data_IF_880411601939
#
_entry.id   IF_880411601939
#
_cell.length_a   1.000
_cell.length_b   1.000
_cell.length_c   1.000
_cell.angle_alpha   90.00
_cell.angle_beta   90.00
_cell.angle_gamma   90.00
#
_symmetry.space_group_name_H-M   'P 1'
#
loop_
_entity.id
_entity.type
_entity.pdbx_description
1 polymer ?
#
# COMPACT_ATOMS: atom_id res chain seq x y z
N UNK A 1 -26.43 -8.49 -4.67
CA UNK A 1 -25.24 -7.73 -4.65
C UNK A 1 -25.16 -7.35 -6.34
N UNK A 2 -24.24 -5.91 -6.16
CA UNK A 2 -24.11 -5.37 -6.98
C UNK A 2 -22.69 -4.83 -7.34
N UNK A 3 -21.77 -5.37 -6.92
CA UNK A 3 -20.64 -4.48 -6.54
C UNK A 3 -19.58 -5.81 -5.58
N UNK A 4 -18.78 -5.99 -6.26
CA UNK A 4 -17.62 -7.13 -5.49
C UNK A 4 -16.13 -6.02 -5.05
N UNK A 5 -15.54 -6.43 -3.98
CA UNK A 5 -14.28 -5.77 -4.02
C UNK A 5 -12.97 -6.75 -3.83
N UNK A 6 -12.49 -6.76 -4.18
CA UNK A 6 -11.21 -7.90 -4.81
C UNK A 6 -10.06 -6.98 -4.55
N UNK A 7 -9.18 -8.00 -3.82
CA UNK A 7 -7.90 -7.56 -3.55
C UNK A 7 -6.91 -7.50 -4.70
N UNK A 8 -6.40 -6.01 -5.27
CA UNK A 8 -5.44 -6.25 -6.19
C UNK A 8 -3.32 -5.57 -5.44
N UNK A 9 -3.70 -5.02 -3.70
CA UNK A 9 -2.66 -4.61 -3.55
C UNK A 9 -3.10 -4.81 -1.78
N UNK A 10 -3.00 -6.08 -1.59
CA UNK A 10 -2.86 -6.74 0.29
C UNK A 10 -1.46 -6.22 0.78
N UNK A 11 -0.76 -6.02 0.11
CA UNK A 11 0.49 -5.56 0.77
C UNK A 11 1.56 -4.76 -0.38
N UNK A 12 2.97 -4.68 -0.18
CA UNK A 12 4.03 -3.80 -1.05
C UNK A 12 3.93 -4.82 -2.35
N UNK A 13 3.16 -5.59 -3.17
CA UNK A 13 2.81 -6.62 -3.76
C UNK A 13 1.64 -6.37 -5.00
N UNK A 14 1.54 -6.95 -6.02
CA UNK A 14 0.32 -6.97 -6.96
C UNK A 14 -0.38 -8.21 -7.17
N UNK A 15 -1.65 -8.23 -7.06
CA UNK A 15 -2.10 -9.21 -7.97
C UNK A 15 -2.48 -9.12 -9.66
N UNK A 16 -1.70 -8.04 -9.45
CA UNK A 16 -2.03 -7.91 -11.27
C UNK A 16 -0.70 -7.56 -12.12
N UNK A 17 -0.38 -7.62 -13.23
CA UNK A 17 0.74 -7.14 -14.10
C UNK A 17 1.02 -5.96 -13.72
N UNK A 18 1.84 -5.38 -12.89
CA UNK A 18 2.31 -3.74 -12.00
C UNK A 18 4.11 -3.93 -12.59
N UNK A 19 4.20 -2.84 -13.28
CA UNK A 19 4.77 -2.18 -13.41
C UNK A 19 5.94 -1.47 -11.99
N UNK A 20 5.46 -1.42 -10.97
CA UNK A 20 5.64 -0.57 -10.09
C UNK A 20 6.05 -1.98 -8.67
N UNK A 21 5.12 -3.16 -9.08
CA UNK A 21 4.95 -3.76 -7.60
C UNK A 21 5.15 -5.11 -8.35
N UNK A 22 6.00 -5.77 -7.13
CA UNK A 22 6.66 -7.45 -7.94
C UNK A 22 4.70 -7.90 -7.70
N UNK A 23 4.75 -8.94 -8.24
CA UNK A 23 4.13 -10.27 -7.96
C UNK A 23 3.85 -10.73 -6.82
N UNK A 24 2.55 -10.71 -6.37
CA UNK A 24 2.59 -11.14 -4.70
C UNK A 24 2.83 -12.59 -4.54
N UNK A 25 3.48 -12.94 -3.47
CA UNK A 25 4.10 -14.29 -2.71
C UNK A 25 2.76 -14.84 -2.81
N UNK A 26 1.38 -14.84 -2.84
CA UNK A 26 -0.20 -15.29 -2.53
C UNK A 26 -0.20 -15.78 -3.86
N UNK A 27 0.81 -15.16 -5.02
CA UNK A 27 -0.24 -16.31 -6.74
C UNK A 27 0.85 -17.05 -6.86
N UNK A 28 2.15 -17.35 -6.32
CA UNK A 28 2.80 -18.33 -6.47
C UNK A 28 3.66 -18.86 -5.61
N UNK A 29 3.82 -18.34 -4.78
CA UNK A 29 4.33 -18.41 -2.99
C UNK A 29 5.77 -18.07 -2.83
N UNK A 30 6.09 -17.48 -4.19
CA UNK A 30 7.51 -16.74 -4.59
C UNK A 30 7.18 -15.15 -4.70
N UNK A 31 7.58 -14.21 -4.12
CA UNK A 31 7.38 -12.88 -4.35
C UNK A 31 7.63 -12.46 -6.04
N UNK A 32 7.72 -11.47 -6.36
CA UNK A 32 7.89 -11.16 -8.37
C UNK A 32 7.91 -12.56 -9.45
N UNK A 33 7.49 -13.93 -8.77
CA UNK A 33 7.15 -14.33 -9.96
C UNK A 33 6.33 -14.59 -10.48
N UNK A 34 6.08 -14.33 -11.75
CA UNK A 34 4.98 -13.75 -12.79
C UNK A 34 4.26 -15.42 -12.73
N UNK A 35 2.76 -15.43 -12.07
CA UNK A 35 1.67 -16.40 -12.38
C UNK A 35 1.39 -17.19 -13.78
N UNK A 36 1.79 -16.45 -14.66
CA UNK A 36 1.17 -17.33 -16.10
C UNK A 36 0.02 -16.20 -16.55
N UNK A 37 -0.71 -15.69 -15.55
CA UNK A 37 -1.92 -14.82 -15.38
C UNK A 37 -1.98 -13.94 -15.03
N UNK A 38 -3.03 -12.96 -15.52
CA UNK A 38 -3.58 -11.81 -14.60
C UNK A 38 -4.75 -12.05 -13.71
N UNK A 39 -4.37 -12.13 -12.91
CA UNK A 39 -5.59 -11.98 -11.70
C UNK A 39 -6.84 -11.02 -11.90
N UNK A 40 -6.15 -9.88 -11.76
CA UNK A 40 -7.46 -8.74 -11.73
C UNK A 40 -8.29 -8.60 -12.96
N UNK A 41 -6.89 -8.59 -14.10
CA UNK A 41 -7.91 -8.75 -15.60
C UNK A 41 -9.13 -9.69 -15.65
N UNK A 42 -8.98 -10.83 -14.86
CA UNK A 42 -9.82 -11.83 -15.02
C UNK A 42 -11.00 -11.83 -14.10
N UNK A 43 -10.79 -10.97 -12.79
CA UNK A 43 -11.79 -11.02 -12.08
C UNK A 43 -12.25 -9.45 -12.35
N UNK A 44 -12.04 -8.46 -12.99
CA UNK A 44 -12.74 -7.69 -13.87
C UNK A 44 -13.69 -8.13 -15.44
N UNK A 45 -12.67 -9.13 -16.04
CA UNK A 45 -14.19 -9.39 -17.04
C UNK A 45 -14.47 -10.02 -16.44
N UNK A 46 -14.72 -10.99 -15.32
CA UNK A 46 -16.11 -11.40 -15.23
C UNK A 46 -17.01 -10.87 -14.51
N UNK A 47 -16.67 -10.03 -13.45
CA UNK A 47 -17.67 -9.13 -12.81
C UNK A 47 -18.20 -8.42 -13.89
N UNK A 48 -18.13 -7.95 -14.56
CA UNK A 48 -18.68 -7.04 -15.62
C UNK A 48 -19.55 -8.07 -16.17
N UNK A 49 -19.07 -9.37 -16.93
CA UNK A 49 -19.63 -10.34 -17.72
C UNK A 49 -21.35 -10.40 -16.66
N UNK A 50 -21.37 -10.27 -15.70
CA UNK A 50 -21.73 -11.02 -14.66
C UNK A 50 -22.49 -9.54 -14.25
N UNK A 51 -22.32 -8.57 -14.89
CA UNK A 51 -23.03 -7.44 -14.57
C UNK A 51 -23.26 -6.78 -13.09
N UNK A 52 -21.74 -6.96 -12.52
CA UNK A 52 -21.17 -6.65 -11.25
C UNK A 52 -20.22 -5.41 -11.30
N UNK A 53 -20.41 -4.00 -10.48
CA UNK A 53 -19.43 -3.40 -10.28
C UNK A 53 -18.27 -4.20 -9.38
N UNK A 54 -16.92 -3.56 -9.87
CA UNK A 54 -15.96 -4.12 -9.34
C UNK A 54 -14.94 -2.84 -8.71
N UNK A 55 -14.39 -2.83 -7.38
CA UNK A 55 -13.47 -1.81 -6.84
C UNK A 55 -12.37 -2.66 -6.46
N UNK A 56 -11.16 -2.30 -7.06
CA UNK A 56 -9.38 -2.85 -6.26
C UNK A 56 -9.25 -2.09 -4.97
N UNK A 57 -9.00 -3.31 -4.30
CA UNK A 57 -9.20 -3.37 -3.02
C UNK A 57 -7.49 -3.03 -2.90
N UNK A 58 -6.86 -1.87 -1.66
CA UNK A 58 -5.40 -1.40 -1.94
C UNK A 58 -5.74 -1.32 -0.22
N UNK A 59 -4.50 -1.72 0.68
CA UNK A 59 -3.73 -1.86 1.48
C UNK A 59 -2.62 -0.95 1.71
N UNK A 60 -2.75 0.20 2.03
CA UNK A 60 -1.83 1.30 0.90
C UNK A 60 -0.39 1.17 1.67
N UNK A 61 -0.26 1.43 3.09
CA UNK A 61 0.88 1.19 3.56
C UNK A 61 0.86 -0.27 4.50
N UNK A 62 1.03 -1.26 4.21
CA UNK A 62 1.26 -2.22 4.65
C UNK A 62 2.57 -2.79 3.31
N UNK A 63 3.41 -3.36 4.03
CA UNK A 63 4.75 -3.67 2.97
C UNK A 63 4.86 -5.38 3.48
N UNK A 64 4.82 -5.69 4.62
CA UNK A 64 4.23 -6.94 5.17
C UNK A 64 4.03 -7.37 6.46
N UNK A 65 2.88 -8.66 6.67
CA UNK A 65 2.77 -8.89 7.72
C UNK A 65 3.48 -9.78 8.46
N UNK A 66 4.87 -9.77 7.66
CA UNK A 66 5.89 -10.31 8.99
C UNK A 66 7.36 -8.80 9.59
N UNK A 67 7.78 -9.08 10.12
CA UNK A 67 8.90 -8.16 10.71
C UNK A 67 10.42 -8.40 9.84
N UNK A 68 10.66 -9.43 9.33
CA UNK A 68 12.12 -9.94 8.66
C UNK A 68 12.03 -9.31 7.60
N UNK A 69 12.88 -8.31 7.47
CA UNK A 69 13.02 -7.11 6.64
C UNK A 69 14.02 -7.89 5.13
N UNK A 70 14.70 -9.11 5.52
CA UNK A 70 15.39 -9.28 4.74
C UNK A 70 14.64 -10.50 3.86
N UNK A 71 13.35 -10.38 4.07
CA UNK A 71 11.99 -11.30 2.97
C UNK A 71 11.95 -10.33 1.91
N UNK A 72 12.31 -8.77 2.27
CA UNK A 72 11.45 -8.12 1.29
C UNK A 72 12.29 -8.59 0.00
N UNK A 73 12.09 -8.40 -1.46
CA UNK A 73 12.22 -8.69 -2.07
C UNK A 73 13.03 -7.33 -3.28
N UNK A 74 14.33 -7.35 -4.19
CA UNK A 74 14.59 -6.48 -4.71
C UNK A 74 14.04 -5.29 -5.28
N UNK A 75 12.99 -6.55 -6.12
CA UNK A 75 12.04 -5.87 -7.13
C UNK A 75 10.79 -5.05 -6.26
N UNK A 76 10.67 -4.93 -4.72
CA UNK A 76 9.95 -4.50 -4.33
C UNK A 76 10.27 -3.30 -3.83
N UNK A 77 8.95 -1.83 -4.36
CA UNK A 77 9.58 -0.54 -4.10
C UNK A 77 10.10 -0.38 -2.57
N UNK A 78 9.92 -1.03 -1.60
CA UNK A 78 10.21 -0.98 0.07
C UNK A 78 11.87 -0.90 0.25
N UNK A 79 12.64 -2.05 -0.99
CA UNK A 79 13.70 -2.77 -0.45
C UNK A 79 14.73 -1.47 -0.68
N UNK A 80 14.65 -0.09 -1.09
CA UNK A 80 15.75 0.68 -1.69
C UNK A 80 15.47 1.91 -0.35
N UNK A 81 14.33 1.04 0.53
CA UNK A 81 13.88 2.56 2.05
C UNK A 81 14.38 1.33 3.20
N UNK A 82 14.56 0.40 3.05
CA UNK A 82 14.33 -0.18 4.54
C UNK A 82 15.52 0.20 5.65
N UNK A 83 16.73 0.70 5.26
CA UNK A 83 17.34 1.69 6.03
C UNK A 83 17.31 2.93 6.28
N UNK A 84 16.17 3.75 6.24
CA UNK A 84 15.68 5.03 6.16
C UNK A 84 14.09 4.26 6.87
N UNK A 85 13.50 6.14 7.44
CA UNK A 85 12.81 6.40 8.11
C UNK A 85 11.18 6.26 7.40
N UNK A 86 11.24 5.78 5.87
CA UNK A 86 10.32 5.66 4.84
C UNK A 86 9.65 4.46 5.25
N UNK A 87 10.15 2.81 5.94
CA UNK A 87 10.00 1.71 6.17
C UNK A 87 10.45 2.38 8.02
N UNK A 88 9.10 1.12 8.48
CA UNK A 88 9.09 1.60 9.52
C UNK A 88 8.73 -0.57 10.65
N UNK A 89 9.67 -1.26 10.68
CA UNK A 89 9.10 -2.00 11.21
C UNK A 89 8.78 -2.04 12.92
N UNK A 90 7.31 -2.59 12.81
CA UNK A 90 6.33 -2.30 13.94
C UNK A 90 6.19 -4.08 14.32
N UNK A 91 7.12 -4.21 15.99
CA UNK A 91 6.68 -5.56 16.31
C UNK A 91 5.56 -6.16 16.40
N UNK A 92 5.36 -7.62 16.28
CA UNK A 92 4.20 -8.32 16.34
C UNK A 92 3.44 -8.05 15.18
N UNK A 93 3.13 -6.78 14.48
CA UNK A 93 2.19 -6.54 13.83
C UNK A 93 2.89 -6.72 12.11
N UNK A 94 4.15 -6.08 11.72
CA UNK A 94 4.43 -6.22 10.79
C UNK A 94 5.76 -5.11 10.14
N UNK A 95 5.22 -4.84 8.97
CA UNK A 95 6.25 -3.83 7.49
C UNK A 95 5.72 -2.71 7.49
N UNK A 96 5.75 -1.42 8.02
CA UNK A 96 4.68 -0.42 6.80
C UNK A 96 5.60 0.49 6.43
N UNK A 97 5.08 1.38 5.20
CA UNK A 97 5.28 2.49 4.75
C UNK A 97 5.01 3.83 5.89
N UNK A 98 5.81 4.38 6.35
CA UNK A 98 5.55 5.87 6.73
C UNK A 98 4.46 6.95 6.38
N UNK A 99 3.73 6.84 6.57
CA UNK A 99 2.37 7.74 5.94
C UNK A 99 2.63 9.17 5.90
N UNK A 100 3.60 9.84 6.81
CA UNK A 100 3.71 11.14 6.60
C UNK A 100 5.09 11.43 5.62
N UNK A 101 5.44 10.12 4.95
CA UNK A 101 6.32 10.76 3.39
C UNK A 101 5.99 10.93 2.29
N UNK A 102 6.21 11.71 1.52
CA UNK A 102 6.18 12.80 0.43
C UNK A 102 6.36 11.20 -0.63
N UNK A 103 7.03 10.50 -0.50
CA UNK A 103 7.50 9.61 -1.88
C UNK A 103 6.58 8.09 -1.41
N UNK A 104 6.05 8.34 -0.26
CA UNK A 104 5.49 7.11 0.26
C UNK A 104 3.95 7.65 -0.49
N UNK A 105 3.60 8.61 -0.36
CA UNK A 105 1.94 9.12 -0.86
C UNK A 105 1.91 9.01 -2.32
N UNK A 106 3.47 9.59 -2.91
CA UNK A 106 3.23 9.59 -4.85
C UNK A 106 3.54 7.96 -5.02
N UNK A 107 4.11 6.93 -4.39
CA UNK A 107 4.33 5.47 -4.42
C UNK A 107 2.72 5.03 -4.74
N UNK A 108 1.99 5.38 -3.20
CA UNK A 108 0.58 4.60 -3.62
C UNK A 108 -0.25 5.02 -4.67
N UNK A 109 -0.19 6.44 -5.15
CA UNK A 109 -1.19 7.43 -5.73
C UNK A 109 -0.57 6.64 -7.61
N UNK A 110 0.66 6.28 -7.48
CA UNK A 110 1.33 6.09 -8.75
C UNK A 110 0.80 4.51 -9.21
N UNK A 111 0.44 3.54 -7.83
CA UNK A 111 0.08 2.54 -8.03
C UNK A 111 -1.14 2.84 -7.94
N UNK A 112 -2.47 3.48 -7.91
CA UNK A 112 -3.73 3.34 -8.05
C UNK A 112 -3.56 4.00 -9.11
N UNK A 113 -2.96 5.58 -9.54
CA UNK A 113 -3.16 5.88 -11.34
C UNK A 113 -2.87 4.13 -12.29
N UNK A 114 -1.85 3.34 -11.98
CA UNK A 114 -1.71 2.05 -12.94
C UNK A 114 -2.76 1.49 -12.62
N UNK A 115 -3.56 1.06 -11.64
CA UNK A 115 -4.74 0.07 -11.94
C UNK A 115 -6.27 0.68 -12.56
N UNK A 116 -6.30 1.99 -12.25
CA UNK A 116 -7.20 2.52 -13.09
C UNK A 116 -6.71 2.97 -14.66
N UNK A 117 -5.61 3.46 -14.82
CA UNK A 117 -5.41 3.07 -16.48
C UNK A 117 -5.49 1.77 -17.34
N UNK A 118 -5.52 1.04 -16.86
CA UNK A 118 -5.21 -0.38 -17.16
C UNK A 118 -6.02 -1.56 -17.17
N UNK A 119 -6.93 -1.13 -15.74
CA UNK A 119 -7.35 -2.26 -15.57
C UNK A 119 -8.99 -2.20 -15.33
N UNK A 120 -9.48 -0.80 -15.99
CA UNK A 120 -11.07 -0.40 -16.32
C UNK A 120 -11.98 -0.89 -15.06
N UNK A 121 -11.79 -0.78 -13.80
CA UNK A 121 -12.34 -1.02 -12.22
C UNK A 121 -13.22 0.36 -12.21
N UNK A 122 -13.93 -0.47 -11.63
CA UNK A 122 -15.13 0.52 -10.98
C UNK A 122 -15.43 1.78 -9.74
N UNK A 123 -14.13 1.20 -9.18
CA UNK A 123 -13.13 2.44 -8.06
C UNK A 123 -12.27 1.47 -7.25
N UNK A 124 -11.79 2.46 -6.80
CA UNK A 124 -10.94 2.14 -5.98
C UNK A 124 -11.25 1.81 -4.20
N UNK A 125 -10.68 1.15 -3.30
CA UNK A 125 -11.10 0.81 -1.94
C UNK A 125 -10.22 0.28 -1.22
N UNK A 126 -9.72 1.97 0.06
CA UNK A 126 -8.91 1.84 0.88
C UNK A 126 -9.27 0.75 1.78
N UNK A 127 -8.49 0.08 2.61
CA UNK A 127 -8.63 -0.49 3.77
C UNK A 127 -7.14 -0.82 4.59
N UNK A 128 -7.26 -0.80 5.97
CA UNK A 128 -5.87 -0.55 6.47
C UNK A 128 -5.22 0.60 6.33
N UNK A 129 -5.69 1.96 5.92
CA UNK A 129 -5.03 3.25 5.37
C UNK A 129 -4.41 4.49 6.45
N UNK A 130 -4.92 3.57 8.00
CA UNK A 130 -4.31 4.54 9.27
C UNK A 130 -2.80 4.03 9.26
N UNK A 131 -2.63 4.78 10.69
CA UNK A 131 -1.03 4.31 11.39
C UNK A 131 -0.77 2.84 11.88
N UNK A 132 -0.04 2.69 11.61
CA UNK A 132 -0.20 0.37 12.18
C UNK A 132 -0.08 0.87 13.57
N UNK A 133 0.04 2.00 14.51
CA UNK A 133 0.67 1.91 16.26
C UNK A 133 0.50 3.55 16.12
N UNK A 134 0.06 3.88 17.85
CA UNK A 134 0.28 5.07 18.31
C UNK A 134 1.32 5.44 18.55
N UNK A 135 2.46 4.63 18.81
CA UNK A 135 3.95 4.79 19.33
C UNK A 135 4.16 5.89 18.75
N UNK A 136 4.89 6.42 19.75
CA UNK A 136 5.29 7.74 19.03
C UNK A 136 7.11 8.16 18.47
N UNK A 137 7.08 6.40 18.84
CA UNK A 137 8.56 6.72 17.56
C UNK A 137 8.64 5.89 16.87
N UNK A 138 7.23 6.05 15.57
CA UNK A 138 7.39 5.65 14.46
C UNK A 138 7.78 6.66 13.51
N UNK A 139 7.23 7.47 13.71
CA UNK A 139 7.38 8.92 12.69
C UNK A 139 7.81 10.16 13.64
N UNK A 140 8.34 9.77 14.72
CA UNK A 140 9.47 11.01 15.82
C UNK A 140 10.26 11.70 14.75
N UNK A 141 11.22 11.69 13.99
CA UNK A 141 11.87 11.97 13.21
C UNK A 141 11.13 13.40 11.99
N UNK A 142 9.99 12.36 11.52
CA UNK A 142 9.21 13.69 11.00
C UNK A 142 8.28 14.70 11.64
N UNK A 143 7.50 14.29 12.73
CA UNK A 143 6.84 14.74 13.92
C UNK A 143 7.34 16.01 13.91
N UNK A 144 9.00 15.75 14.22
CA UNK A 144 9.91 16.72 15.02
C UNK A 144 10.45 17.56 13.66
N UNK A 145 10.61 17.56 12.21
CA UNK A 145 10.33 18.43 11.63
C UNK A 145 9.23 19.15 11.06
N UNK A 146 8.15 18.45 11.52
CA UNK A 146 6.92 19.35 10.80
C UNK A 146 6.92 20.06 12.04
N UNK A 147 7.24 20.26 13.24
CA UNK A 147 7.17 21.13 14.80
C UNK A 147 8.35 22.29 14.37
N UNK A 148 9.88 22.34 14.03
CA UNK A 148 10.55 22.77 13.84
C UNK A 148 9.97 23.87 12.13
N UNK A 149 9.39 23.66 11.80
CA UNK A 149 8.71 24.45 10.18
C UNK A 149 7.81 25.28 10.73
N UNK A 150 7.67 25.37 12.48
CA UNK A 150 6.37 26.27 12.75
C UNK A 150 4.95 25.44 12.96
N UNK A 151 5.02 23.80 12.55
CA UNK A 151 3.77 23.18 12.85
C UNK A 151 2.74 22.76 14.24
N UNK A 152 1.67 22.95 14.13
CA UNK A 152 1.06 23.58 15.77
C UNK A 152 0.03 22.57 16.11
N UNK A 153 0.04 21.33 15.12
CA UNK A 153 -1.57 20.14 15.42
C UNK A 153 -0.33 19.28 16.86
N UNK A 154 -0.82 18.77 17.36
CA UNK A 154 -0.82 17.70 18.06
C UNK A 154 -0.02 16.36 17.40
N UNK A 155 0.49 15.28 18.08
CA UNK A 155 1.00 14.69 16.86
C UNK A 155 -0.26 13.71 16.45
N UNK A 156 -1.44 12.85 17.40
CA UNK A 156 -2.44 12.81 16.57
C UNK A 156 -3.26 13.41 15.37
N UNK A 157 -3.23 14.96 16.01
CA UNK A 157 -4.24 15.57 14.75
C UNK A 157 -2.92 15.55 13.69
N UNK A 158 -1.80 15.62 13.34
CA UNK A 158 -0.82 15.91 12.47
C UNK A 158 -0.90 14.51 12.32
N UNK A 159 -0.56 12.97 12.41
CA UNK A 159 -1.39 11.95 11.73
C UNK A 159 -2.37 11.99 10.76
N UNK A 160 -3.62 12.22 11.77
CA UNK A 160 -4.77 12.89 11.11
C UNK A 160 -5.06 13.73 9.85
N UNK A 161 -4.24 13.92 9.61
CA UNK A 161 -3.75 15.46 8.71
C UNK A 161 -3.20 14.06 7.19
N UNK A 162 -2.16 14.10 7.86
CA UNK A 162 -1.05 12.69 6.89
C UNK A 162 -2.11 11.63 5.96
N UNK A 163 -2.73 11.24 7.09
CA UNK A 163 -3.82 9.93 6.27
C UNK A 163 -5.26 10.41 4.82
N UNK A 164 -5.36 12.07 5.91
CA UNK A 164 -6.32 12.50 5.35
C UNK A 164 -6.25 12.94 3.89
N UNK A 165 -4.23 13.34 3.65
CA UNK A 165 -4.42 13.83 2.52
C UNK A 165 -3.70 12.71 1.57
N UNK A 166 -3.76 11.42 2.13
CA UNK A 166 -4.02 10.59 0.66
C UNK A 166 -5.29 10.26 -0.14
N UNK A 167 -6.45 10.76 0.69
CA UNK A 167 -7.52 10.57 0.48
C UNK A 167 -8.45 12.12 -0.57
#
# INVERSE_FOLDING_TARGET
FNTVYVHARSHSDAYYNSDIFPWSVYCTRTEGQNPGFDPLKIMVKEAHAAGLKIEAWINPYRISGKTDTNKISKGNPAYKWLDTDKVVVVEKTGIFYNPADEDVIDLVVRGVEEIVRNYGVDGIHFDDYFYPTTEESFDSSYYKSYKSAGGRLSLAAWRRQNVNELI
#
